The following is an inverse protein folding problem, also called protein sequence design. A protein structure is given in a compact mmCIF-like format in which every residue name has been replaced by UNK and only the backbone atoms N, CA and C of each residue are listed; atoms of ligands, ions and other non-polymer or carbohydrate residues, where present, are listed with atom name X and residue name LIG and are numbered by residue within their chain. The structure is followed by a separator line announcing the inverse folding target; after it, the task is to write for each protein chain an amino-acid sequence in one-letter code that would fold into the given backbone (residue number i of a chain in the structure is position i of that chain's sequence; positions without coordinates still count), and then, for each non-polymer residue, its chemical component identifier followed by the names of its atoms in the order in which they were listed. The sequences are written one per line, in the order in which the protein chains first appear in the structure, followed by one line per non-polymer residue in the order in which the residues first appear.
data_IF_428779295173
#
_entry.id   IF_428779295173
#
_cell.length_a   1.000
_cell.length_b   1.000
_cell.length_c   1.000
_cell.angle_alpha   90.00
_cell.angle_beta   90.00
_cell.angle_gamma   90.00
#
_symmetry.space_group_name_H-M   'P 1'
#
loop_
_entity.id
_entity.type
_entity.pdbx_description
1 polymer ?
#
# COMPACT_ATOMS: atom_id res chain seq x y z
N UNK A 1 39.78 -24.02 -10.32
CA UNK A 1 38.65 -24.01 -11.31
C UNK A 1 37.53 -23.22 -10.61
N UNK A 2 37.42 -22.16 -10.29
CA UNK A 2 35.93 -21.42 -9.79
C UNK A 2 34.44 -22.07 -10.08
N UNK A 3 33.78 -22.11 -9.04
CA UNK A 3 32.90 -21.21 -9.43
C UNK A 3 31.83 -20.50 -8.42
N UNK A 4 32.75 -19.27 -8.58
CA UNK A 4 31.92 -17.94 -7.59
C UNK A 4 30.03 -18.55 -7.66
N UNK A 5 29.96 -18.88 -6.64
CA UNK A 5 28.30 -18.55 -6.71
C UNK A 5 27.85 -17.04 -6.41
N UNK A 6 26.92 -16.65 -7.67
CA UNK A 6 26.58 -15.68 -7.89
C UNK A 6 25.32 -15.56 -7.25
N UNK A 7 25.98 -14.26 -6.27
CA UNK A 7 25.05 -13.76 -5.12
C UNK A 7 24.25 -12.80 -5.68
N UNK A 8 22.78 -13.32 -5.94
CA UNK A 8 22.05 -12.80 -6.52
C UNK A 8 21.21 -11.33 -5.44
N UNK A 9 21.72 -10.08 -5.20
CA UNK A 9 21.42 -9.11 -4.99
C UNK A 9 19.84 -9.39 -4.64
N UNK A 10 19.15 -9.76 -3.20
CA UNK A 10 17.51 -9.91 -3.03
C UNK A 10 17.05 -8.39 -3.53
N UNK A 11 16.45 -8.13 -4.94
CA UNK A 11 15.81 -7.23 -4.45
C UNK A 11 14.62 -7.13 -3.55
N UNK A 12 15.02 -6.12 -2.63
CA UNK A 12 14.03 -5.15 -1.80
C UNK A 12 13.16 -4.11 -2.01
N UNK A 13 12.16 -5.18 -2.43
CA UNK A 13 11.08 -3.60 -3.60
C UNK A 13 10.40 -3.21 -1.68
N UNK A 14 10.53 -2.19 -1.85
CA UNK A 14 9.96 -1.43 -0.63
C UNK A 14 8.54 -0.92 -1.03
N UNK A 15 7.70 -0.69 -0.54
CA UNK A 15 6.55 0.21 -0.58
C UNK A 15 6.74 1.05 0.57
N UNK A 16 5.87 2.50 0.03
CA UNK A 16 5.50 3.40 0.93
C UNK A 16 4.31 3.33 1.35
N UNK A 17 4.11 3.48 3.07
CA UNK A 17 3.00 3.58 3.50
C UNK A 17 3.37 4.24 4.55
N UNK A 18 1.98 5.49 5.14
CA UNK A 18 1.82 6.56 5.63
C UNK A 18 0.49 6.45 6.32
N UNK A 19 0.76 5.87 8.01
CA UNK A 19 -0.85 6.08 8.60
C UNK A 19 -0.93 7.44 8.82
N UNK A 20 -2.58 8.11 8.85
CA UNK A 20 -2.51 9.26 9.50
C UNK A 20 -3.97 8.90 10.05
N UNK A 21 -3.99 9.70 11.16
CA UNK A 21 -5.67 9.57 11.85
C UNK A 21 -5.08 8.36 13.11
N UNK A 22 -3.97 8.08 13.60
CA UNK A 22 -3.69 7.00 14.26
C UNK A 22 -4.91 6.59 15.60
N UNK A 23 -5.13 7.83 16.23
CA UNK A 23 -5.71 8.15 16.92
C UNK A 23 -7.10 8.00 17.39
N UNK A 24 -7.95 8.02 15.89
CA UNK A 24 -9.17 8.10 15.33
C UNK A 24 -10.01 6.63 15.22
N UNK A 25 -11.43 6.82 15.28
CA UNK A 25 -11.86 5.06 15.09
C UNK A 25 -12.24 5.14 13.36
N UNK A 26 -11.72 6.15 12.81
CA UNK A 26 -11.76 6.07 11.20
C UNK A 26 -10.37 6.57 10.93
N UNK A 27 -9.07 5.90 9.96
CA UNK A 27 -7.70 5.79 9.51
C UNK A 27 -7.94 6.08 8.20
N UNK A 28 -6.84 7.05 8.41
CA UNK A 28 -6.46 6.97 6.73
C UNK A 28 -4.95 6.05 6.56
N UNK A 29 -4.86 5.77 5.39
CA UNK A 29 -3.34 5.33 5.13
C UNK A 29 -3.49 5.89 3.72
N UNK A 30 -2.09 6.20 3.45
CA UNK A 30 -1.70 6.97 2.13
C UNK A 30 -0.42 5.88 1.81
N UNK A 31 -0.28 5.14 0.63
CA UNK A 31 0.65 4.22 -0.24
C UNK A 31 0.71 4.57 -1.80
N UNK A 32 1.42 3.43 -2.53
CA UNK A 32 1.06 3.53 -3.68
C UNK A 32 1.12 2.15 -4.29
N UNK A 33 -0.01 2.12 -5.39
CA UNK A 33 0.18 1.35 -6.47
C UNK A 33 1.33 0.43 -6.47
N UNK A 34 1.56 -0.91 -6.37
CA UNK A 34 2.90 -0.98 -6.99
C UNK A 34 3.27 -1.41 -8.49
N UNK A 35 1.92 -1.26 -9.64
CA UNK A 35 1.69 -1.55 -10.66
C UNK A 35 2.14 -0.64 -11.57
N UNK A 36 1.03 0.78 -10.84
CA UNK A 36 1.10 1.77 -11.85
C UNK A 36 1.93 3.16 -11.22
N UNK A 37 2.56 2.59 -9.77
CA UNK A 37 3.11 3.89 -9.25
C UNK A 37 2.37 4.74 -8.76
N UNK A 38 0.86 4.73 -8.81
CA UNK A 38 -0.19 5.88 -8.67
C UNK A 38 0.01 5.85 -7.49
N UNK A 39 -0.06 7.13 -6.30
CA UNK A 39 -0.29 7.55 -4.92
C UNK A 39 -1.60 7.45 -4.55
N UNK A 40 -2.30 6.54 -3.27
CA UNK A 40 -3.43 6.52 -3.06
C UNK A 40 -4.04 6.57 -1.79
N UNK A 41 -5.08 7.73 -1.55
CA UNK A 41 -5.06 7.74 -0.30
C UNK A 41 -6.50 6.99 0.24
N UNK A 42 -6.59 5.92 1.38
CA UNK A 42 -7.46 4.88 1.66
C UNK A 42 -7.84 5.43 2.69
N UNK A 43 -9.43 5.40 3.43
CA UNK A 43 -10.11 6.32 4.33
C UNK A 43 -10.80 4.48 4.60
N UNK A 44 -10.45 4.25 6.31
CA UNK A 44 -11.14 2.61 6.55
C UNK A 44 -11.45 3.18 8.10
N UNK A 45 -12.23 2.18 8.16
CA UNK A 45 -12.55 1.86 9.81
C UNK A 45 -11.77 0.93 10.23
N UNK A 46 -11.61 0.91 11.97
CA UNK A 46 -10.73 0.28 12.16
C UNK A 46 -10.92 -1.47 12.96
N UNK A 47 -11.98 -1.09 13.63
CA UNK A 47 -12.56 -2.41 14.47
C UNK A 47 -13.94 -3.06 13.84
N UNK A 48 -14.27 -3.83 13.60
CA UNK A 48 -13.29 -5.11 14.04
C UNK A 48 -12.25 -5.19 12.80
N UNK A 49 -10.71 -5.57 13.20
CA UNK A 49 -10.02 -5.89 11.94
C UNK A 49 -10.39 -7.13 11.19
N UNK A 50 -10.19 -7.16 9.92
CA UNK A 50 -10.39 -7.86 8.74
C UNK A 50 -9.08 -8.00 7.76
N UNK A 51 -8.69 -8.98 7.09
CA UNK A 51 -7.62 -8.87 5.79
C UNK A 51 -8.39 -8.11 4.75
N UNK A 52 -8.43 -7.02 4.41
CA UNK A 52 -8.84 -6.45 3.25
C UNK A 52 -8.20 -6.17 1.81
N UNK A 53 -8.67 -6.50 1.02
CA UNK A 53 -7.34 -6.57 -0.17
C UNK A 53 -8.24 -5.08 -0.78
N UNK A 54 -7.13 -4.04 -0.97
CA UNK A 54 -7.37 -2.63 -1.42
C UNK A 54 -7.12 -2.74 -3.25
N UNK A 55 -8.25 -2.66 -3.84
CA UNK A 55 -7.52 -2.15 -5.32
C UNK A 55 -7.25 -0.80 -6.27
N UNK A 56 -6.52 -0.62 -6.40
CA UNK A 56 -6.16 0.85 -6.95
C UNK A 56 -7.26 1.30 -8.44
N UNK A 57 -7.90 2.32 -8.01
CA UNK A 57 -8.94 2.49 -8.61
C UNK A 57 -8.71 2.66 -10.41
N UNK A 58 -7.01 3.28 -10.16
CA UNK A 58 -6.14 3.41 -12.05
C UNK A 58 -6.37 1.92 -12.37
N UNK A 59 -6.14 1.26 -12.12
CA UNK A 59 -5.73 0.07 -12.76
C UNK A 59 -6.27 -1.57 -12.49
N UNK A 60 -7.22 -1.50 -11.48
CA UNK A 60 -7.93 -2.53 -10.90
C UNK A 60 -7.35 -3.79 -10.65
N UNK A 61 -5.69 -3.64 -9.55
CA UNK A 61 -4.86 -4.69 -9.70
C UNK A 61 -4.94 -3.93 -7.87
N UNK A 62 -4.70 -5.62 -7.20
CA UNK A 62 -4.48 -5.26 -5.47
C UNK A 62 -2.99 -4.17 -5.68
N UNK A 63 -3.38 -2.93 -4.78
CA UNK A 63 -2.21 -2.14 -4.44
C UNK A 63 -2.12 -2.36 -3.10
N UNK A 64 -2.64 -3.02 -2.19
CA UNK A 64 -2.26 -2.84 -1.04
C UNK A 64 -3.37 -4.10 0.32
N UNK A 65 -2.95 -4.77 1.33
CA UNK A 65 -3.82 -5.63 1.88
C UNK A 65 -3.65 -5.05 3.63
N UNK A 66 -4.87 -4.65 4.42
CA UNK A 66 -5.02 -3.63 5.05
C UNK A 66 -5.80 -4.74 6.63
N UNK A 67 -5.37 -4.81 7.34
CA UNK A 67 -6.30 -5.58 8.40
C UNK A 67 -6.99 -4.34 9.50
N UNK A 68 -8.58 -3.73 8.53
CA UNK A 68 -9.41 -2.97 8.75
C UNK A 68 -10.91 -3.79 9.30
N UNK A 69 -11.57 -3.02 9.69
CA UNK A 69 -12.69 -3.45 9.47
C UNK A 69 -13.73 -3.13 7.94
N UNK A 70 -13.47 -2.07 7.17
CA UNK A 70 -14.29 -1.40 5.90
C UNK A 70 -13.40 -0.53 5.69
N UNK A 71 -13.43 -0.57 4.60
CA UNK A 71 -12.97 0.50 3.30
C UNK A 71 -13.85 1.25 3.10
N UNK A 72 -13.82 2.66 3.56
CA UNK A 72 -14.88 3.77 3.23
C UNK A 72 -14.42 4.71 1.63
N UNK A 73 -13.27 4.33 1.48
CA UNK A 73 -13.07 5.09 0.10
C UNK A 73 -11.79 5.14 -0.48
N UNK A 74 -11.66 5.20 -1.83
CA UNK A 74 -10.41 4.96 -1.94
C UNK A 74 -10.74 5.31 -3.14
N UNK A 75 -9.26 6.86 -2.82
CA UNK A 75 -8.95 7.62 -4.22
C UNK A 75 -7.93 7.40 -5.01
N UNK A 76 -7.52 8.40 -6.20
CA UNK A 76 -5.85 8.12 -6.35
C UNK A 76 -5.58 9.99 -6.20
N UNK A 77 -4.54 9.33 -5.88
CA UNK A 77 -3.88 10.82 -5.33
C UNK A 77 -2.40 11.04 -6.09
N UNK A 78 -1.66 12.12 -6.58
CA UNK A 78 -0.53 12.04 -7.22
C UNK A 78 0.69 11.61 -6.33
N UNK A 79 2.04 10.48 -6.70
CA UNK A 79 2.58 9.91 -5.44
C UNK A 79 3.16 11.10 -4.77
N UNK A 80 3.04 11.07 -3.41
CA UNK A 80 3.74 11.77 -2.30
C UNK A 80 5.31 11.72 -2.02
N UNK A 81 5.96 10.28 -2.94
CA UNK A 81 7.53 9.71 -2.90
C UNK A 81 8.02 10.30 -4.10
N UNK A 82 7.21 10.51 -5.40
CA UNK A 82 8.17 10.58 -6.46
C UNK A 82 8.00 12.36 -6.33
N UNK A 83 9.40 13.23 -6.79
CA UNK A 83 9.21 14.62 -6.43
C UNK A 83 9.66 14.73 -8.07
#
# INVERSE_FOLDING_TARGET
MQRDRNSQSKIQVEQHIRLLDVDKPQGRVICECWNCKQGLLIQHEREPQLDTKVTCPNCGRVAVKLQVAKVLSVITIPSPWEV
#
